data_IF_390179280155
#
_entry.id   IF_390179280155
#
_cell.length_a   1.000
_cell.length_b   1.000
_cell.length_c   1.000
_cell.angle_alpha   90.00
_cell.angle_beta   90.00
_cell.angle_gamma   90.00
#
_symmetry.space_group_name_H-M   'P 1'
#
loop_
_entity.id
_entity.type
_entity.pdbx_description
1 polymer ?
#
# COMPACT_ATOMS: atom_id res chain seq x y z
N UNK A 1 -7.60 34.19 4.35
CA UNK A 1 -6.14 34.03 4.51
C UNK A 1 -5.41 32.61 4.51
N UNK A 2 -4.48 32.63 3.85
CA UNK A 2 -4.10 30.81 4.11
C UNK A 2 -3.13 30.89 5.37
N UNK A 3 -3.41 29.80 5.94
CA UNK A 3 -2.73 29.02 6.72
C UNK A 3 -1.26 28.72 6.67
N UNK A 4 -0.09 28.72 6.67
CA UNK A 4 1.10 27.90 6.27
C UNK A 4 1.58 26.76 7.59
N UNK A 5 1.92 25.38 7.36
CA UNK A 5 2.53 24.45 8.30
C UNK A 5 3.46 25.57 8.92
N UNK A 6 3.94 25.65 10.62
CA UNK A 6 4.75 26.05 11.35
C UNK A 6 3.73 27.49 11.55
N UNK A 7 2.31 28.23 11.22
CA UNK A 7 2.27 29.76 11.01
C UNK A 7 1.88 29.19 13.04
N UNK A 8 2.17 30.43 13.45
CA UNK A 8 1.79 30.85 15.10
C UNK A 8 0.30 31.68 15.04
N UNK A 9 -0.14 31.17 16.46
CA UNK A 9 -1.66 31.59 15.91
C UNK A 9 -2.32 31.93 17.84
N UNK A 10 -3.19 32.37 17.61
CA UNK A 10 -4.41 32.49 19.12
C UNK A 10 -5.95 32.18 18.57
N UNK A 11 -6.50 31.91 19.37
CA UNK A 11 -8.16 31.74 19.17
C UNK A 11 -8.26 32.67 20.04
N UNK A 12 -9.29 33.49 19.24
CA UNK A 12 -9.55 34.95 20.00
C UNK A 12 -10.84 34.66 20.89
N UNK A 13 -11.31 33.48 20.71
CA UNK A 13 -12.68 33.34 21.49
C UNK A 13 -12.62 32.12 22.90
N UNK A 14 -11.01 32.12 22.69
CA UNK A 14 -10.70 31.09 23.74
C UNK A 14 -9.25 31.13 24.42
N UNK A 15 -8.64 32.45 24.90
CA UNK A 15 -7.89 32.83 25.24
C UNK A 15 -7.04 32.09 26.06
N UNK A 16 -7.12 31.53 26.45
CA UNK A 16 -6.91 29.89 27.90
C UNK A 16 -6.06 28.90 27.28
N UNK A 17 -6.51 28.79 25.84
CA UNK A 17 -5.65 28.19 24.87
C UNK A 17 -4.52 28.30 24.40
N UNK A 18 -3.98 29.30 24.83
CA UNK A 18 -2.74 29.82 24.99
C UNK A 18 -2.00 30.09 23.11
N UNK A 19 -0.88 30.19 22.55
CA UNK A 19 -0.48 30.03 21.46
C UNK A 19 -0.46 28.81 21.07
N UNK A 20 -0.15 28.86 19.85
CA UNK A 20 -0.69 27.47 18.73
C UNK A 20 0.49 27.10 17.46
N UNK A 21 0.40 26.22 16.86
CA UNK A 21 1.20 26.23 15.91
C UNK A 21 0.35 25.10 14.99
N UNK A 22 0.42 25.98 13.89
CA UNK A 22 -0.57 25.28 12.79
C UNK A 22 0.54 23.74 12.28
N UNK A 23 -0.32 22.33 12.22
CA UNK A 23 -0.09 21.13 12.31
C UNK A 23 -0.02 20.44 10.87
N UNK A 24 -1.27 21.15 10.01
CA UNK A 24 -1.82 21.18 8.98
C UNK A 24 -2.43 21.29 8.46
N UNK A 25 -3.05 22.39 7.14
CA UNK A 25 -3.65 23.01 6.57
C UNK A 25 -4.36 22.43 5.52
N UNK A 26 -5.79 22.01 5.45
CA UNK A 26 -6.13 21.48 3.98
C UNK A 26 -7.82 21.63 3.61
N UNK A 27 -8.33 22.14 2.38
CA UNK A 27 -9.51 21.85 2.22
C UNK A 27 -10.63 22.65 3.06
N UNK A 28 -10.29 23.95 3.69
CA UNK A 28 -10.98 24.75 4.55
C UNK A 28 -10.73 24.46 5.99
N UNK A 29 -10.11 23.50 6.72
CA UNK A 29 -9.50 22.97 7.87
C UNK A 29 -8.39 23.61 8.19
N UNK A 30 -7.80 23.62 9.47
CA UNK A 30 -6.91 23.80 10.12
C UNK A 30 -6.43 23.25 11.20
N UNK A 31 -5.25 22.20 11.18
CA UNK A 31 -4.95 21.74 12.34
C UNK A 31 -4.29 22.76 13.35
N UNK A 32 -4.28 22.74 14.44
CA UNK A 32 -3.31 23.68 15.21
C UNK A 32 -3.02 22.77 16.54
N UNK A 33 -1.53 22.98 17.14
CA UNK A 33 -1.34 22.79 18.50
C UNK A 33 -1.36 23.45 19.19
N UNK A 34 -1.82 24.21 20.39
CA UNK A 34 -2.23 25.05 21.52
C UNK A 34 -1.60 24.46 22.67
N UNK A 35 -1.14 25.59 23.04
CA UNK A 35 0.06 25.47 24.20
C UNK A 35 -0.28 24.84 25.69
N UNK A 36 -1.84 25.50 25.69
CA UNK A 36 -2.21 25.09 26.82
C UNK A 36 -3.54 24.01 26.64
N UNK A 37 -3.58 23.87 25.27
CA UNK A 37 -5.20 23.20 24.89
C UNK A 37 -5.07 22.05 23.99
N UNK A 38 -3.83 22.02 23.60
CA UNK A 38 -3.16 20.89 22.68
C UNK A 38 -3.89 20.79 21.58
N UNK A 39 -3.70 19.63 21.04
CA UNK A 39 -4.67 19.44 19.26
C UNK A 39 -5.78 20.11 18.84
N UNK A 40 -6.03 20.89 18.29
CA UNK A 40 -7.56 20.93 17.96
C UNK A 40 -7.59 20.97 16.37
N UNK A 41 -8.88 20.74 15.41
CA UNK A 41 -9.27 20.92 13.98
C UNK A 41 -10.11 21.71 14.11
N UNK A 42 -9.66 22.67 13.61
CA UNK A 42 -10.06 23.65 13.41
C UNK A 42 -11.43 24.12 12.14
N UNK A 43 -12.44 24.82 11.88
CA UNK A 43 -12.86 24.63 10.60
C UNK A 43 -12.93 26.34 9.97
N UNK A 44 -11.83 26.86 9.27
CA UNK A 44 -12.04 28.47 8.78
C UNK A 44 -13.18 28.97 8.62
N UNK A 45 -13.99 28.07 7.87
CA UNK A 45 -15.40 28.84 7.53
C UNK A 45 -16.29 29.35 9.55
N UNK A 46 -15.69 28.97 10.09
CA UNK A 46 -16.38 29.39 11.66
C UNK A 46 -15.74 30.18 12.78
N UNK A 47 -14.24 29.99 12.91
CA UNK A 47 -13.09 30.34 13.17
C UNK A 47 -12.52 31.23 12.70
N UNK A 48 -12.06 32.66 13.06
CA UNK A 48 -11.07 33.47 12.49
C UNK A 48 -9.68 33.27 13.26
N UNK A 49 -9.11 32.64 13.28
CA UNK A 49 -7.90 32.75 14.00
C UNK A 49 -6.87 33.73 13.53
N UNK A 50 -5.86 34.38 14.72
CA UNK A 50 -5.04 35.27 14.38
C UNK A 50 -3.48 34.85 14.74
N UNK A 51 -3.12 35.17 13.59
CA UNK A 51 -1.82 35.17 13.58
C UNK A 51 -0.82 36.19 14.03
N UNK A 52 0.42 35.47 14.94
CA UNK A 52 0.73 36.31 15.83
C UNK A 52 2.76 35.61 15.62
N UNK A 53 2.94 37.14 15.61
CA UNK A 53 4.76 37.40 14.95
C UNK A 53 5.33 37.90 16.10
N UNK A 54 6.88 37.63 15.38
CA UNK A 54 7.90 38.54 16.08
C UNK A 54 8.49 38.00 17.67
N UNK A 55 8.60 38.69 18.78
CA UNK A 55 8.80 38.45 19.92
C UNK A 55 7.82 37.53 20.57
N UNK A 56 6.10 37.82 20.21
CA UNK A 56 5.30 36.95 20.72
C UNK A 56 5.06 36.05 19.98
N UNK A 57 5.22 35.31 19.33
CA UNK A 57 5.40 34.05 18.69
C UNK A 57 7.06 32.73 19.10
N UNK A 58 7.44 33.81 19.76
CA UNK A 58 7.77 32.82 20.96
C UNK A 58 7.75 32.18 21.36
N UNK A 59 7.65 30.29 21.76
CA UNK A 59 7.43 29.75 22.35
C UNK A 59 8.22 28.37 22.88
N UNK A 60 8.89 28.53 24.21
CA UNK A 60 9.71 27.33 24.07
C UNK A 60 9.44 26.04 24.41
N UNK A 61 7.82 25.66 24.52
CA UNK A 61 7.05 24.51 24.91
C UNK A 61 6.61 23.90 23.14
N UNK A 62 6.09 24.80 22.08
CA UNK A 62 5.82 24.73 20.81
C UNK A 62 7.07 24.53 20.45
N UNK A 63 8.08 25.18 19.72
CA UNK A 63 9.59 25.54 19.85
C UNK A 63 10.16 23.46 20.18
N UNK A 64 10.10 22.96 21.28
CA UNK A 64 10.54 21.44 21.43
C UNK A 64 9.74 21.03 20.88
N UNK A 65 8.26 21.11 20.17
CA UNK A 65 7.77 20.10 19.72
C UNK A 65 7.93 19.45 18.25
N UNK A 66 9.03 20.83 17.89
CA UNK A 66 9.34 20.32 16.07
C UNK A 66 10.60 19.20 16.11
N UNK A 67 11.16 18.53 17.19
CA UNK A 67 12.01 17.23 17.10
C UNK A 67 11.26 16.58 17.93
N UNK A 68 10.26 16.29 18.50
CA UNK A 68 9.58 14.89 18.89
C UNK A 68 8.47 14.06 18.04
N UNK A 69 8.55 12.71 17.77
CA UNK A 69 7.79 11.92 17.46
C UNK A 69 6.40 12.07 18.30
N UNK A 70 5.49 12.55 17.45
CA UNK A 70 4.34 12.99 18.96
C UNK A 70 4.27 11.96 19.91
N UNK A 71 4.22 12.34 21.52
CA UNK A 71 3.56 11.31 22.57
C UNK A 71 2.77 10.48 22.55
N UNK A 72 1.71 10.57 21.63
CA UNK A 72 0.66 9.46 21.27
C UNK A 72 1.26 8.30 20.30
N UNK A 73 2.36 8.56 19.21
CA UNK A 73 3.34 7.80 18.70
C UNK A 73 4.04 6.97 19.51
N UNK A 74 4.42 7.30 20.44
CA UNK A 74 5.66 6.52 21.47
C UNK A 74 5.17 5.90 22.35
N UNK A 75 3.51 5.87 22.73
CA UNK A 75 2.66 5.33 23.81
C UNK A 75 2.18 4.08 23.26
N UNK A 76 2.57 3.15 23.25
CA UNK A 76 2.02 2.10 23.08
C UNK A 76 1.28 1.72 24.32
N UNK A 77 0.03 0.51 23.72
CA UNK A 77 -1.08 -0.07 25.09
C UNK A 77 -0.92 -1.63 24.82
N UNK A 78 -0.89 -2.51 25.87
CA UNK A 78 -1.38 -4.09 25.76
C UNK A 78 -2.70 -4.30 26.98
N UNK A 79 -2.96 -5.21 26.77
CA UNK A 79 -4.01 -5.72 27.40
C UNK A 79 -3.73 -5.65 29.13
N UNK A 80 -3.83 -5.23 29.70
CA UNK A 80 -4.10 -4.80 31.36
C UNK A 80 -5.11 -5.99 32.04
N UNK A 81 -6.07 -6.03 31.44
CA UNK A 81 -7.35 -6.78 32.56
C UNK A 81 -8.54 -7.33 31.03
N UNK A 82 -9.02 -8.16 31.37
CA UNK A 82 -10.38 -8.73 30.92
C UNK A 82 -11.41 -8.09 30.73
N UNK A 83 -12.05 -6.88 29.88
CA UNK A 83 -12.94 -5.91 29.82
C UNK A 83 -14.06 -6.94 30.76
N UNK A 84 -15.35 -6.12 31.41
CA UNK A 84 -16.21 -6.96 31.96
C UNK A 84 -17.57 -5.99 31.06
N UNK A 85 -17.43 -6.46 29.81
CA UNK A 85 -18.06 -5.91 29.20
C UNK A 85 -19.50 -6.76 28.78
N UNK A 86 -20.58 -6.03 28.69
CA UNK A 86 -22.22 -6.67 28.33
C UNK A 86 -23.05 -5.68 27.32
N UNK A 87 -22.74 -4.80 26.81
CA UNK A 87 -22.81 -4.51 25.41
C UNK A 87 -22.70 -5.02 24.25
N UNK A 88 -23.27 -5.54 23.37
CA UNK A 88 -22.79 -6.28 22.33
C UNK A 88 -22.00 -5.45 21.04
N UNK A 89 -22.70 -4.45 21.18
CA UNK A 89 -21.33 -3.18 20.34
C UNK A 89 -19.72 -3.26 20.64
N UNK A 90 -19.99 -3.19 22.43
CA UNK A 90 -18.83 -3.19 23.13
C UNK A 90 -18.24 -4.22 23.18
N UNK A 91 -18.94 -5.67 22.98
CA UNK A 91 -18.72 -7.09 23.05
C UNK A 91 -17.84 -6.96 21.57
N UNK A 92 -18.31 -7.10 20.49
CA UNK A 92 -17.52 -7.05 19.29
C UNK A 92 -16.14 -6.27 18.92
N UNK A 93 -16.18 -5.17 19.77
CA UNK A 93 -14.93 -4.24 19.54
C UNK A 93 -13.95 -4.78 20.38
N UNK A 94 -14.32 -4.96 21.62
CA UNK A 94 -13.42 -5.38 22.27
C UNK A 94 -12.59 -6.81 21.92
N UNK A 95 -13.43 -7.41 21.01
CA UNK A 95 -12.78 -8.86 20.83
C UNK A 95 -11.68 -8.91 19.80
N UNK A 96 -12.38 -7.60 18.50
CA UNK A 96 -11.34 -7.02 18.20
C UNK A 96 -9.91 -6.92 18.36
N UNK A 97 -9.88 -6.04 19.65
CA UNK A 97 -8.98 -5.28 20.24
C UNK A 97 -7.91 -6.66 20.96
N UNK A 98 -8.77 -7.77 21.33
CA UNK A 98 -8.11 -8.64 22.12
C UNK A 98 -7.41 -9.73 21.28
N UNK A 99 -7.65 -9.47 19.91
CA UNK A 99 -7.11 -10.51 18.93
C UNK A 99 -5.79 -9.62 18.20
N UNK A 100 -6.26 -8.68 17.98
CA UNK A 100 -5.30 -7.53 17.56
C UNK A 100 -3.96 -7.42 18.79
N UNK A 101 -4.32 -7.19 20.22
CA UNK A 101 -2.83 -6.92 21.05
C UNK A 101 -2.74 -8.95 21.47
N UNK A 102 -3.09 -9.78 20.70
CA UNK A 102 -2.38 -11.41 21.39
C UNK A 102 -1.47 -11.05 19.68
N UNK A 103 -1.32 -10.55 18.75
CA UNK A 103 -0.28 -11.17 17.93
C UNK A 103 0.61 -9.98 18.12
N UNK A 104 0.42 -8.37 18.40
CA UNK A 104 1.23 -7.70 18.54
C UNK A 104 1.85 -7.15 19.82
N UNK A 105 1.49 -7.74 20.90
CA UNK A 105 1.59 -7.24 22.22
C UNK A 105 1.09 -5.85 22.73
N UNK A 106 1.76 -5.12 21.93
CA UNK A 106 1.14 -3.88 21.94
C UNK A 106 0.91 -2.79 21.25
N UNK A 107 0.52 -1.92 20.64
CA UNK A 107 -0.05 -0.89 19.71
C UNK A 107 -0.50 0.48 20.07
N UNK A 108 -0.19 1.25 19.35
CA UNK A 108 -0.62 2.78 19.31
C UNK A 108 -1.93 3.44 19.53
N UNK A 109 -1.88 4.49 19.86
CA UNK A 109 -3.28 4.90 20.54
C UNK A 109 -4.22 4.96 19.01
N UNK A 110 -3.63 5.42 17.85
CA UNK A 110 -3.64 5.59 16.34
C UNK A 110 -4.33 4.08 15.94
N UNK A 111 -3.17 2.70 16.15
CA UNK A 111 -3.52 1.74 15.60
C UNK A 111 -5.14 1.34 16.42
N UNK A 112 -4.78 1.30 17.89
CA UNK A 112 -5.96 0.85 18.00
C UNK A 112 -7.27 1.70 17.95
N UNK A 113 -7.29 3.12 17.71
CA UNK A 113 -8.69 3.23 17.34
C UNK A 113 -8.62 3.17 15.82
N UNK A 114 -7.99 2.81 15.09
CA UNK A 114 -7.67 1.83 13.61
C UNK A 114 -8.96 0.92 14.05
N UNK A 115 -8.19 -0.15 15.06
CA UNK A 115 -9.26 -1.03 15.05
C UNK A 115 -10.51 -0.87 15.37
N UNK A 116 -10.43 0.55 16.15
CA UNK A 116 -12.21 0.20 17.12
C UNK A 116 -13.12 1.16 15.72
N UNK A 117 -12.56 1.35 14.56
CA UNK A 117 -12.89 2.73 13.38
C UNK A 117 -14.57 2.25 13.34
N UNK A 118 -15.00 0.68 13.24
CA UNK A 118 -16.29 0.33 12.79
C UNK A 118 -17.17 0.89 14.56
N UNK A 119 -16.92 0.69 15.65
CA UNK A 119 -17.58 1.06 16.82
C UNK A 119 -18.78 2.10 16.74
N UNK A 120 -19.88 1.44 16.72
CA UNK A 120 -21.00 2.23 16.69
C UNK A 120 -22.07 2.72 17.63
N UNK A 121 -21.19 3.89 18.31
CA UNK A 121 -21.36 4.74 19.13
C UNK A 121 -21.27 6.20 18.64
N UNK A 122 -21.63 7.59 19.73
CA UNK A 122 -21.56 8.70 19.35
C UNK A 122 -20.12 9.23 19.12
N UNK A 123 -19.33 8.85 19.92
CA UNK A 123 -17.87 8.83 20.17
C UNK A 123 -16.82 7.97 19.36
N UNK A 124 -17.34 7.18 18.78
CA UNK A 124 -16.75 6.15 17.49
C UNK A 124 -15.71 5.67 18.24
N UNK A 125 -14.81 4.62 17.80
CA UNK A 125 -13.71 4.07 17.83
C UNK A 125 -12.81 4.63 18.59
N UNK A 126 -12.33 6.10 19.07
CA UNK A 126 -11.90 7.11 19.92
C UNK A 126 -12.29 7.04 20.88
N UNK A 127 -13.89 7.19 21.04
CA UNK A 127 -14.31 6.97 22.28
C UNK A 127 -14.38 5.76 23.01
N UNK A 128 -14.25 4.43 22.01
CA UNK A 128 -14.30 3.02 22.93
C UNK A 128 -12.80 2.70 23.16
N UNK A 129 -11.64 3.40 22.86
CA UNK A 129 -10.51 2.86 23.37
C UNK A 129 -10.31 4.16 24.72
N UNK A 130 -10.99 5.34 24.20
CA UNK A 130 -10.92 6.16 25.72
C UNK A 130 -11.50 5.41 26.56
N UNK A 131 -12.66 4.84 26.53
CA UNK A 131 -13.33 4.11 27.80
C UNK A 131 -12.47 2.87 27.99
N UNK A 132 -12.13 1.81 26.99
CA UNK A 132 -11.27 1.07 27.20
C UNK A 132 -10.09 1.39 28.70
N UNK A 133 -9.64 2.15 28.14
CA UNK A 133 -8.02 3.00 29.14
C UNK A 133 -8.77 3.09 29.92
N UNK A 134 -9.86 4.14 30.26
CA UNK A 134 -10.40 4.83 31.62
C UNK A 134 -10.88 3.46 32.73
N UNK A 135 -11.21 2.33 31.73
CA UNK A 135 -11.72 0.91 32.97
C UNK A 135 -10.16 0.21 32.57
N UNK A 136 -8.96 0.32 32.33
CA UNK A 136 -8.23 0.02 32.68
C UNK A 136 -7.52 -1.21 32.07
N UNK A 137 -8.73 -1.91 31.18
CA UNK A 137 -8.43 -2.75 29.78
C UNK A 137 -7.29 -2.98 28.88
N UNK A 138 -7.23 -1.64 29.12
CA UNK A 138 -5.87 -1.02 28.08
C UNK A 138 -4.74 -0.42 29.21
N UNK A 139 -3.61 -0.44 29.31
CA UNK A 139 -2.55 -0.05 30.22
C UNK A 139 -1.43 0.24 29.09
N UNK A 140 -0.43 1.29 29.50
CA UNK A 140 0.98 1.76 28.77
C UNK A 140 1.76 0.58 28.97
N UNK A 141 2.30 0.09 28.09
CA UNK A 141 3.40 -0.77 27.69
C UNK A 141 4.87 -0.22 28.16
N UNK A 142 4.98 -0.61 29.13
CA UNK A 142 6.30 0.30 30.17
C UNK A 142 7.76 -0.40 29.66
N UNK A 143 7.32 -1.45 28.60
CA UNK A 143 8.60 -2.43 28.51
C UNK A 143 9.06 -1.66 27.19
N UNK A 144 9.58 -0.02 27.33
CA UNK A 144 10.90 0.23 26.44
C UNK A 144 11.29 1.87 26.69
N UNK A 145 11.80 2.00 27.82
CA UNK A 145 12.47 3.07 28.55
C UNK A 145 13.97 2.53 28.87
N UNK A 146 14.82 2.01 28.45
CA UNK A 146 16.41 1.83 28.31
C UNK A 146 16.94 2.39 27.60
N UNK A 147 17.33 3.65 27.50
CA UNK A 147 18.19 4.05 26.60
C UNK A 147 19.86 3.93 27.53
N UNK A 148 20.32 3.11 26.65
CA UNK A 148 22.38 3.66 26.96
C UNK A 148 22.64 4.66 27.62
N UNK A 149 22.97 5.04 28.66
CA UNK A 149 23.82 6.20 28.78
C UNK A 149 24.92 5.97 28.29
N UNK A 150 25.18 6.47 27.04
CA UNK A 150 26.19 7.40 26.92
C UNK A 150 27.63 7.75 27.57
N UNK A 151 28.36 6.84 28.49
CA UNK A 151 29.50 7.01 28.86
C UNK A 151 30.88 7.34 28.18
N UNK A 152 31.21 8.76 28.13
CA UNK A 152 32.19 9.45 27.56
C UNK A 152 33.38 8.92 28.18
N UNK A 153 34.36 8.45 27.56
CA UNK A 153 35.82 7.81 27.84
C UNK A 153 36.10 7.80 27.04
N UNK A 154 37.09 7.38 25.87
CA UNK A 154 38.38 6.86 25.52
C UNK A 154 39.27 8.49 24.80
N UNK A 155 40.61 8.45 24.61
CA UNK A 155 41.28 9.64 24.34
C UNK A 155 41.58 8.96 22.84
N UNK A 156 42.04 10.81 22.24
CA UNK A 156 42.21 10.69 20.67
C UNK A 156 43.33 9.90 20.44
N UNK A 157 43.75 9.81 18.60
CA UNK A 157 44.66 9.08 18.63
C UNK A 157 46.08 10.17 18.26
N UNK A 158 46.69 9.75 18.31
CA UNK A 158 48.08 11.31 17.52
C UNK A 158 48.31 10.85 16.49
N UNK A 159 48.73 12.41 16.17
CA UNK A 159 49.25 12.61 14.53
C UNK A 159 50.38 11.96 14.48
N UNK A 160 50.74 10.88 12.57
CA UNK A 160 51.64 10.75 12.28
C UNK A 160 51.38 11.54 11.01
N UNK A 161 52.39 12.76 10.95
CA UNK A 161 52.57 13.06 9.58
C UNK A 161 53.05 12.08 8.31
N UNK A 162 52.75 12.46 6.80
CA UNK A 162 53.20 12.08 5.85
C UNK A 162 52.43 12.80 4.38
N UNK A 163 52.56 14.00 4.50
CA UNK A 163 52.57 14.78 3.17
C UNK A 163 52.95 14.52 1.85
N UNK A 164 52.09 14.44 0.96
CA UNK A 164 52.40 14.32 -0.48
C UNK A 164 50.92 15.38 -1.06
N UNK A 165 52.10 16.70 -1.83
CA UNK A 165 51.60 17.30 -2.98
C UNK A 165 50.31 17.64 -3.34
N UNK A 166 50.32 18.97 -3.59
CA UNK A 166 49.22 19.69 -4.47
C UNK A 166 49.18 19.37 -5.58
N UNK A 167 48.10 18.88 -6.47
CA UNK A 167 47.86 20.03 -7.66
C UNK A 167 46.44 18.47 -8.35
N UNK A 168 45.70 19.42 -8.28
CA UNK A 168 44.14 19.10 -9.13
C UNK A 168 43.47 20.39 -8.99
N UNK A 169 43.70 20.46 -10.74
CA UNK A 169 42.76 21.58 -11.49
C UNK A 169 41.43 21.46 -11.01
N UNK A 170 40.92 22.40 -10.37
CA UNK A 170 39.34 22.61 -10.54
C UNK A 170 38.33 22.22 -11.95
N UNK A 171 37.78 21.49 -11.96
CA UNK A 171 36.65 20.35 -12.96
C UNK A 171 35.41 20.93 -12.27
N UNK A 172 35.01 21.92 -13.12
CA UNK A 172 34.08 22.20 -13.13
C UNK A 172 32.85 20.56 -12.65
N UNK A 173 31.78 20.72 -11.90
CA UNK A 173 30.92 19.69 -11.94
C UNK A 173 29.65 19.77 -13.27
N UNK A 174 29.39 18.86 -13.82
CA UNK A 174 28.42 19.44 -15.13
C UNK A 174 27.39 19.45 -14.51
N UNK A 175 26.48 20.96 -14.72
CA UNK A 175 25.04 20.96 -14.23
C UNK A 175 23.95 19.93 -13.96
N UNK A 176 23.47 19.86 -13.44
CA UNK A 176 22.41 19.11 -13.06
C UNK A 176 20.89 19.18 -14.15
N UNK A 177 21.32 18.95 -15.16
CA UNK A 177 20.30 19.04 -17.04
C UNK A 177 19.17 18.58 -16.37
N UNK A 178 18.03 19.47 -16.15
CA UNK A 178 16.77 19.25 -15.83
C UNK A 178 16.16 18.36 -17.04
N UNK A 179 15.47 17.41 -15.91
CA UNK A 179 14.67 16.52 -16.83
C UNK A 179 13.34 17.24 -17.61
N UNK A 180 13.45 16.75 -18.98
CA UNK A 180 12.66 17.56 -19.89
C UNK A 180 11.19 17.23 -19.44
N UNK A 181 10.59 18.19 -19.07
CA UNK A 181 9.04 18.25 -18.99
C UNK A 181 8.48 17.45 -20.08
N UNK A 182 7.67 16.16 -19.34
CA UNK A 182 7.27 15.32 -20.20
C UNK A 182 5.61 15.86 -20.58
N UNK A 183 5.09 15.97 -21.64
CA UNK A 183 3.93 16.57 -21.97
C UNK A 183 3.11 15.32 -21.34
N UNK A 184 1.54 15.93 -20.92
CA UNK A 184 0.60 14.78 -20.57
C UNK A 184 0.41 13.38 -21.72
N UNK A 185 0.61 13.94 -22.90
CA UNK A 185 -0.02 12.87 -24.20
C UNK A 185 1.45 11.66 -24.25
N UNK A 186 2.97 12.32 -23.44
CA UNK A 186 4.02 11.52 -23.50
C UNK A 186 4.27 10.41 -21.89
N UNK A 187 2.98 11.14 -21.08
CA UNK A 187 3.48 10.62 -20.32
C UNK A 187 2.26 9.25 -19.93
N UNK A 188 0.97 9.43 -20.38
CA UNK A 188 -0.05 8.33 -21.02
C UNK A 188 0.24 7.50 -21.81
N UNK A 189 1.62 7.86 -22.94
CA UNK A 189 2.00 6.51 -23.63
C UNK A 189 2.84 6.09 -22.85
N UNK A 190 4.10 7.01 -21.86
CA UNK A 190 4.54 5.54 -21.08
C UNK A 190 3.89 4.89 -20.34
N UNK A 191 3.13 5.28 -19.54
CA UNK A 191 1.95 4.45 -18.79
C UNK A 191 1.59 3.15 -19.36
N UNK A 192 1.23 3.67 -20.62
CA UNK A 192 0.53 2.13 -21.37
C UNK A 192 1.41 1.18 -21.97
N UNK A 193 2.04 1.79 -22.00
CA UNK A 193 3.98 0.98 -22.46
C UNK A 193 4.72 0.09 -21.26
N UNK A 194 5.07 0.96 -20.49
CA UNK A 194 5.80 0.95 -19.11
C UNK A 194 5.48 -0.17 -18.37
N UNK A 195 4.65 0.34 -18.14
CA UNK A 195 3.90 0.31 -16.57
C UNK A 195 3.05 -1.21 -16.99
N UNK A 196 3.73 -2.52 -15.86
CA UNK A 196 2.55 -3.29 -16.02
C UNK A 196 1.64 -4.29 -14.95
N UNK A 197 1.98 -3.20 -13.60
CA UNK A 197 1.23 -3.37 -12.50
C UNK A 197 1.98 -3.48 -11.83
N UNK A 198 1.84 -4.65 -10.29
CA UNK A 198 2.21 -4.30 -9.37
C UNK A 198 3.20 -5.27 -8.71
N UNK A 199 3.97 -5.31 -7.76
CA UNK A 199 5.00 -6.38 -7.04
C UNK A 199 5.88 -6.47 -7.74
N UNK A 200 6.74 -7.77 -7.95
CA UNK A 200 8.32 -8.08 -8.21
C UNK A 200 8.17 -8.84 -9.33
N UNK A 201 8.79 -8.59 -10.52
CA UNK A 201 8.95 -9.00 -11.61
C UNK A 201 10.34 -10.36 -11.34
N UNK A 202 10.51 -10.35 -10.37
CA UNK A 202 11.68 -11.43 -9.51
C UNK A 202 10.95 -12.43 -9.13
N UNK A 203 9.70 -12.15 -8.73
CA UNK A 203 8.79 -13.40 -7.96
C UNK A 203 8.63 -14.50 -8.96
N UNK A 204 8.66 -15.39 -7.91
CA UNK A 204 8.68 -16.88 -8.44
C UNK A 204 6.95 -17.20 -9.42
N UNK A 205 6.08 -16.17 -8.55
CA UNK A 205 4.92 -16.67 -9.27
C UNK A 205 3.72 -15.22 -9.68
N UNK A 206 3.21 -15.66 -11.05
CA UNK A 206 3.32 -13.93 -11.42
C UNK A 206 1.25 -14.32 -11.88
N UNK A 207 0.90 -13.61 -11.42
CA UNK A 207 -1.16 -13.20 -12.17
C UNK A 207 -0.69 -12.40 -13.01
N UNK A 208 -1.65 -12.51 -14.36
CA UNK A 208 -1.75 -11.75 -15.51
C UNK A 208 -3.61 -11.76 -15.41
N UNK A 209 -3.80 -10.84 -15.52
CA UNK A 209 -5.15 -10.14 -15.33
C UNK A 209 -5.52 -9.86 -16.76
N UNK A 210 -7.02 -9.43 -17.05
CA UNK A 210 -7.26 -9.21 -18.22
C UNK A 210 -7.21 -6.96 -18.57
N UNK A 211 -7.18 -6.81 -17.29
CA UNK A 211 -7.03 -5.02 -17.14
C UNK A 211 -7.54 -5.12 -15.54
N UNK A 212 -6.94 -3.65 -15.51
CA UNK A 212 -6.97 -3.13 -13.78
C UNK A 212 -8.37 -2.67 -13.72
N UNK A 213 -9.50 -2.82 -12.44
CA UNK A 213 -10.60 -2.14 -12.29
C UNK A 213 -10.05 -0.95 -11.55
N UNK A 214 -11.14 -0.41 -11.78
CA UNK A 214 -10.46 1.48 -11.21
C UNK A 214 -12.24 1.42 -9.99
N UNK A 215 -11.82 2.28 -9.13
CA UNK A 215 -12.90 2.67 -8.05
C UNK A 215 -13.56 4.51 -8.71
N UNK A 216 -12.88 5.26 -7.70
CA UNK A 216 -13.50 6.74 -7.81
C UNK A 216 -12.01 7.43 -8.18
N UNK A 217 -10.68 6.97 -8.76
CA UNK A 217 -9.92 7.73 -9.18
C UNK A 217 -10.29 8.03 -10.24
N UNK A 218 -9.60 9.03 -10.64
CA UNK A 218 -9.31 9.21 -12.67
C UNK A 218 -7.71 8.78 -12.96
N UNK A 219 -7.65 8.32 -14.45
CA UNK A 219 -6.95 7.98 -15.37
C UNK A 219 -5.62 9.17 -14.71
N UNK A 220 -5.58 10.56 -15.11
CA UNK A 220 -4.98 11.60 -13.92
C UNK A 220 -4.29 11.44 -13.08
N UNK A 221 -4.84 10.83 -12.03
CA UNK A 221 -4.24 10.69 -10.42
C UNK A 221 -3.61 9.17 -10.55
N UNK A 222 -3.81 8.34 -11.13
CA UNK A 222 -2.84 6.87 -11.56
C UNK A 222 -1.93 7.52 -12.22
N UNK A 223 -2.08 8.44 -13.74
CA UNK A 223 -0.79 8.65 -14.41
C UNK A 223 0.48 9.34 -13.32
N UNK A 224 -0.19 10.49 -12.48
CA UNK A 224 0.34 10.94 -11.51
C UNK A 224 1.07 10.38 -10.23
N UNK A 225 0.60 9.41 -9.85
CA UNK A 225 0.63 8.22 -9.01
C UNK A 225 2.12 7.40 -9.43
N UNK A 226 1.82 6.98 -10.43
CA UNK A 226 2.65 6.38 -11.45
C UNK A 226 4.33 7.30 -11.71
N UNK A 227 3.85 8.42 -11.79
CA UNK A 227 5.08 9.35 -12.31
C UNK A 227 5.90 9.87 -10.69
N UNK A 228 5.14 9.83 -9.69
CA UNK A 228 5.52 10.16 -8.50
C UNK A 228 6.14 9.32 -7.79
N UNK A 229 6.10 8.13 -8.61
CA UNK A 229 6.58 6.70 -7.78
C UNK A 229 7.76 5.72 -8.65
N UNK A 230 8.34 6.72 -9.69
CA UNK A 230 9.55 6.88 -10.47
C UNK A 230 9.28 5.71 -12.03
N UNK A 231 8.10 6.10 -12.25
CA UNK A 231 7.21 5.59 -13.78
C UNK A 231 8.41 3.87 -14.15
N UNK A 232 8.53 2.95 -12.63
CA UNK A 232 8.68 1.73 -12.99
C UNK A 232 7.55 1.09 -13.96
N UNK A 233 8.19 -0.28 -14.67
CA UNK A 233 7.14 -0.87 -14.67
C UNK A 233 6.13 -1.87 -13.41
N UNK A 234 6.65 -2.04 -12.53
CA UNK A 234 6.10 -2.45 -11.45
C UNK A 234 6.16 -1.68 -10.30
N UNK A 235 4.91 -1.49 -9.47
CA UNK A 235 5.45 -0.94 -8.31
C UNK A 235 4.73 -1.63 -7.07
N UNK A 236 5.01 -1.37 -5.60
CA UNK A 236 4.05 -1.52 -4.63
C UNK A 236 3.09 -1.26 -4.73
N UNK A 237 1.61 -1.91 -4.62
CA UNK A 237 0.57 -2.03 -4.81
C UNK A 237 -0.13 -1.38 -3.50
N UNK A 238 0.40 -1.40 -2.37
CA UNK A 238 0.01 -0.72 -1.11
C UNK A 238 0.28 0.90 -1.79
N UNK A 239 1.18 1.21 -1.97
CA UNK A 239 2.16 2.57 -1.72
C UNK A 239 1.17 3.08 -2.95
N UNK A 240 1.01 2.69 -3.88
CA UNK A 240 0.39 3.09 -5.45
C UNK A 240 -0.80 3.67 -5.18
N UNK A 241 -1.95 2.37 -4.52
CA UNK A 241 -3.15 2.83 -3.79
C UNK A 241 -3.13 4.05 -2.54
N UNK A 242 -2.27 3.67 -2.06
CA UNK A 242 -2.25 5.21 -1.22
C UNK A 242 -1.74 6.64 -1.59
N UNK A 243 -1.38 6.28 -2.74
CA UNK A 243 -1.58 8.10 -3.95
C UNK A 243 -2.52 8.11 -4.78
N UNK A 244 -3.17 7.00 -5.15
CA UNK A 244 -4.67 7.56 -5.74
C UNK A 244 -5.40 7.67 -4.80
N UNK A 245 -5.05 7.15 -3.73
CA UNK A 245 -6.45 7.66 -2.42
C UNK A 245 -7.22 6.74 -1.96
N UNK A 246 -7.11 5.09 -2.58
CA UNK A 246 -7.81 4.36 -2.44
C UNK A 246 -7.11 2.69 -1.33
N UNK A 247 -7.67 3.76 -0.13
CA UNK A 247 -6.53 2.60 0.77
C UNK A 247 -7.96 1.45 1.40
N UNK A 248 -8.67 1.46 0.85
CA UNK A 248 -9.87 0.49 1.63
C UNK A 248 -9.17 -0.49 1.45
N UNK A 249 -8.42 -1.12 0.73
CA UNK A 249 -7.90 -2.95 1.16
C UNK A 249 -6.41 -2.73 1.63
N UNK A 250 -5.71 -1.77 2.17
CA UNK A 250 -4.75 -1.93 3.26
C UNK A 250 -5.13 -0.96 4.49
N UNK A 251 -6.21 -0.72 4.68
CA UNK A 251 -6.09 -0.64 6.31
C UNK A 251 -6.03 -1.38 7.48
N UNK A 252 -5.62 -1.16 8.39
CA UNK A 252 -5.89 -2.88 9.69
C UNK A 252 -6.72 -3.83 9.81
N UNK A 253 -7.79 -3.06 9.38
CA UNK A 253 -8.98 -4.52 8.91
C UNK A 253 -9.65 -4.08 7.49
N UNK A 254 -9.13 -4.84 5.97
CA UNK A 254 -9.66 -4.21 5.24
C UNK A 254 -10.43 -5.12 4.69
N UNK A 255 -11.52 -4.85 3.77
CA UNK A 255 -12.61 -5.24 3.23
C UNK A 255 -11.72 -6.43 2.39
N UNK A 256 -11.94 -8.06 2.19
CA UNK A 256 -11.43 -8.72 1.54
C UNK A 256 -11.62 -8.49 -0.02
N UNK A 257 -10.61 -7.79 -0.96
CA UNK A 257 -11.55 -7.48 -2.34
C UNK A 257 -11.10 -8.67 -3.37
N UNK A 258 -12.42 -8.99 -3.77
CA UNK A 258 -13.15 -10.45 -4.40
C UNK A 258 -12.53 -10.74 -5.39
N UNK A 259 -11.57 -10.27 -6.22
CA UNK A 259 -10.40 -10.65 -7.02
C UNK A 259 -9.26 -11.17 -6.67
N UNK A 260 -8.34 -10.29 -5.63
CA UNK A 260 -7.36 -10.60 -4.91
C UNK A 260 -7.35 -11.69 -3.92
N UNK A 261 -8.76 -11.85 -2.93
CA UNK A 261 -8.66 -13.20 -2.49
C UNK A 261 -8.79 -14.51 -2.87
N UNK A 262 -8.59 -14.48 -4.39
CA UNK A 262 -8.43 -15.59 -4.79
C UNK A 262 -7.22 -16.54 -5.45
N UNK A 263 -6.48 -14.80 -5.89
CA UNK A 263 -5.18 -14.58 -6.04
C UNK A 263 -4.34 -15.24 -5.10
N UNK A 264 -4.86 -14.74 -4.18
CA UNK A 264 -3.84 -14.43 -2.38
C UNK A 264 -4.14 -16.14 -1.72
N UNK A 265 -5.44 -16.61 -2.55
CA UNK A 265 -5.40 -18.46 -1.93
C UNK A 265 -4.77 -19.00 -3.10
N UNK A 266 -4.45 -19.19 -4.43
CA UNK A 266 -3.44 -19.47 -4.74
C UNK A 266 -1.49 -19.47 -4.34
N UNK A 267 -1.48 -18.19 -3.99
CA UNK A 267 -0.28 -18.01 -3.34
C UNK A 267 0.04 -18.65 -1.78
N UNK A 268 -0.80 -18.36 -1.49
CA UNK A 268 -1.19 -19.52 0.22
C UNK A 268 -0.35 -21.03 -0.22
N UNK A 269 -1.59 -21.47 -0.83
CA UNK A 269 -1.48 -22.68 -1.25
C UNK A 269 0.21 -23.00 -1.98
N UNK A 270 0.61 -22.38 -2.52
CA UNK A 270 1.52 -22.29 -3.54
C UNK A 270 2.54 -22.16 -2.51
N UNK A 271 3.01 -21.70 -1.64
CA UNK A 271 3.52 -21.34 -0.51
C UNK A 271 3.28 -22.47 0.57
N UNK A 272 2.35 -23.39 0.36
CA UNK A 272 2.14 -24.16 1.81
C UNK A 272 1.55 -23.67 2.87
N UNK A 273 0.71 -22.49 2.76
CA UNK A 273 0.26 -21.71 4.36
C UNK A 273 -0.91 -22.39 4.03
N UNK A 274 -2.08 -22.15 5.28
CA UNK A 274 -3.10 -22.53 5.59
C UNK A 274 -3.99 -21.56 5.04
N UNK A 275 -5.23 -21.53 4.57
CA UNK A 275 -6.27 -20.75 3.43
C UNK A 275 -7.22 -20.73 4.91
N UNK A 276 -7.20 -19.69 5.26
CA UNK A 276 -7.98 -18.80 6.03
C UNK A 276 -8.65 -17.17 5.93
N UNK A 277 -9.95 -17.35 6.58
CA UNK A 277 -10.25 -15.77 6.08
C UNK A 277 -9.34 -14.60 6.65
N UNK A 278 -8.96 -14.94 8.03
CA UNK A 278 -7.79 -13.69 8.57
C UNK A 278 -6.52 -14.10 7.67
N UNK A 279 -6.05 -15.16 7.44
CA UNK A 279 -4.92 -15.19 6.73
C UNK A 279 -4.84 -14.72 5.17
N UNK A 280 -6.10 -14.58 4.40
CA UNK A 280 -6.17 -13.83 3.18
C UNK A 280 -6.21 -12.41 3.73
N UNK A 281 -6.81 -12.16 4.55
CA UNK A 281 -7.18 -10.61 4.96
C UNK A 281 -5.15 -9.86 5.69
N UNK A 282 -4.79 -10.91 6.19
CA UNK A 282 -3.30 -10.43 6.30
C UNK A 282 -2.40 -10.11 4.96
N UNK A 283 -2.77 -11.44 4.69
CA UNK A 283 -2.29 -11.18 3.61
C UNK A 283 -2.46 -10.19 2.39
N UNK A 284 -3.79 -9.86 1.75
CA UNK A 284 -3.96 -8.34 1.45
C UNK A 284 -3.28 -7.31 1.79
N UNK A 285 -3.65 -7.20 3.30
CA UNK A 285 -2.75 -6.11 3.72
C UNK A 285 -1.27 -5.67 3.75
N UNK A 286 -0.62 -6.84 3.95
CA UNK A 286 0.92 -6.63 4.46
C UNK A 286 1.86 -7.19 3.27
N UNK A 287 1.26 -8.19 2.31
CA UNK A 287 2.20 -8.81 1.57
C UNK A 287 1.54 -9.00 0.37
N UNK A 288 0.98 -8.89 -0.69
CA UNK A 288 -0.18 -8.53 -1.74
C UNK A 288 1.03 -8.04 -2.77
N UNK A 289 1.38 -8.62 -3.57
CA UNK A 289 2.03 -7.84 -4.67
C UNK A 289 3.14 -6.53 -4.16
N UNK A 290 4.00 -7.36 -3.17
CA UNK A 290 5.14 -6.16 -2.51
C UNK A 290 6.47 -6.68 -3.55
N UNK A 291 7.00 -8.20 -2.49
CA UNK A 291 7.86 -9.21 -3.48
C UNK A 291 7.63 -10.41 -3.59
N UNK A 292 6.78 -10.65 -3.15
CA UNK A 292 6.32 -12.35 -3.19
C UNK A 292 5.53 -13.09 -4.10
N UNK A 293 4.88 -12.02 -5.39
CA UNK A 293 4.35 -12.55 -6.24
C UNK A 293 4.73 -11.00 -7.47
N UNK A 294 4.14 -11.03 -8.55
CA UNK A 294 3.90 -10.13 -9.35
C UNK A 294 1.97 -10.09 -9.74
N UNK A 295 1.29 -8.66 -9.68
CA UNK A 295 -0.25 -8.92 -10.28
C UNK A 295 0.30 -7.83 -11.59
N UNK A 296 -0.07 -8.23 -12.64
CA UNK A 296 0.25 -8.25 -14.01
C UNK A 296 -1.16 -7.78 -14.22
N UNK A 297 -1.39 -6.46 -15.45
CA UNK A 297 -2.06 -6.53 -16.69
C UNK A 297 -1.52 -6.71 -17.94
N UNK A 298 -2.51 -7.75 -18.49
CA UNK A 298 -2.15 -7.11 -20.31
C UNK A 298 -2.57 -6.15 -20.80
N UNK A 299 -3.81 -5.31 -20.51
CA UNK A 299 -3.81 -4.41 -21.26
C UNK A 299 -4.08 -3.07 -19.97
N UNK A 300 -3.64 -2.32 -20.48
CA UNK A 300 -2.61 -0.78 -19.27
C UNK A 300 -3.89 0.01 -18.65
N UNK A 301 -4.82 0.31 -19.61
CA UNK A 301 -5.80 1.37 -18.94
C UNK A 301 -6.62 0.92 -18.23
N UNK A 302 -7.60 1.02 -17.15
CA UNK A 302 -8.32 0.51 -15.47
C UNK A 302 -9.61 0.65 -16.69
N UNK A 303 -10.16 0.05 -16.09
CA UNK A 303 -11.88 -0.25 -16.43
C UNK A 303 -12.83 -0.08 -15.38
N UNK A 304 -14.19 0.58 -15.28
CA UNK A 304 -15.05 0.47 -14.24
C UNK A 304 -16.23 -0.92 -14.37
N UNK A 305 -15.49 -0.87 -15.70
CA UNK A 305 -17.08 -2.35 -16.33
C UNK A 305 -16.30 -2.85 -18.15
N UNK A 306 -16.67 -4.19 -17.96
CA UNK A 306 -16.40 -4.57 -19.22
C UNK A 306 -17.45 -4.04 -20.43
N UNK A 307 -18.70 -3.25 -19.41
CA UNK A 307 -20.05 -2.54 -20.14
C UNK A 307 -20.06 -1.25 -20.76
N UNK A 308 -18.66 -0.72 -20.01
CA UNK A 308 -18.63 1.08 -19.96
C UNK A 308 -17.46 1.30 -21.13
N UNK A 309 -17.06 1.98 -21.95
CA UNK A 309 -15.92 2.18 -22.47
C UNK A 309 -16.04 3.66 -22.19
N UNK A 310 -15.16 3.77 -21.28
CA UNK A 310 -14.48 5.23 -21.08
C UNK A 310 -13.55 5.83 -21.77
N UNK A 311 -12.87 5.03 -23.03
CA UNK A 311 -11.50 5.68 -23.27
C UNK A 311 -12.01 6.19 -24.93
N UNK A 312 -13.39 6.88 -25.17
CA UNK A 312 -13.19 7.23 -26.40
C UNK A 312 -12.62 8.18 -27.04
N UNK A 313 -11.87 9.24 -26.06
CA UNK A 313 -10.77 10.06 -26.45
C UNK A 313 -9.73 9.22 -26.73
N UNK A 314 -9.32 8.50 -26.88
CA UNK A 314 -7.97 7.58 -26.77
C UNK A 314 -8.07 6.69 -27.93
N UNK A 315 -8.97 5.82 -28.20
CA UNK A 315 -9.56 4.59 -29.28
C UNK A 315 -10.85 5.00 -29.29
N UNK A 316 -11.11 5.25 -30.43
CA UNK A 316 -12.81 4.66 -30.83
C UNK A 316 -14.10 3.59 -30.69
N UNK A 317 -12.89 2.60 -30.22
CA UNK A 317 -13.70 1.34 -29.49
C UNK A 317 -12.87 0.34 -28.62
N UNK A 318 -13.66 -0.62 -27.95
CA UNK A 318 -13.00 -1.33 -27.10
C UNK A 318 -12.24 -2.42 -28.03
N UNK A 319 -12.79 -2.56 -29.28
CA UNK A 319 -11.85 -3.62 -29.71
C UNK A 319 -11.00 -3.24 -30.78
N UNK A 320 -11.33 -1.93 -31.07
CA UNK A 320 -10.03 -1.03 -31.45
C UNK A 320 -8.96 -0.83 -30.26
N UNK A 321 -9.20 -0.71 -29.04
CA UNK A 321 -7.98 -0.32 -27.95
C UNK A 321 -7.04 -1.84 -28.04
N UNK A 322 -8.11 -3.19 -28.25
CA UNK A 322 -7.24 -4.30 -27.89
C UNK A 322 -6.54 -4.57 -29.15
N UNK A 323 -7.12 -4.54 -29.75
CA UNK A 323 -6.20 -4.51 -31.69
C UNK A 323 -5.24 -4.15 -31.63
N UNK A 324 -5.19 -2.35 -31.09
CA UNK A 324 -3.61 -1.64 -30.99
C UNK A 324 -2.92 -2.43 -30.13
N UNK A 325 -3.38 -2.52 -29.00
CA UNK A 325 -2.00 -2.48 -27.69
C UNK A 325 -2.15 -4.20 -27.28
N UNK A 326 -3.12 -5.00 -27.26
CA UNK A 326 -2.57 -6.20 -26.92
C UNK A 326 -1.27 -7.09 -27.73
N UNK A 327 -1.22 -6.71 -28.94
CA UNK A 327 0.08 -7.53 -29.89
C UNK A 327 1.37 -6.77 -28.96
N UNK A 328 1.52 -5.45 -29.24
CA UNK A 328 2.64 -5.03 -28.67
C UNK A 328 2.95 -5.55 -26.47
N UNK A 329 1.64 -5.47 -26.09
CA UNK A 329 2.00 -5.90 -24.74
C UNK A 329 2.27 -7.70 -24.31
N UNK A 330 1.73 -8.51 -25.30
CA UNK A 330 2.10 -9.45 -25.32
C UNK A 330 3.37 -10.35 -25.77
N UNK A 331 3.67 -9.22 -26.74
CA UNK A 331 5.28 -9.39 -26.77
C UNK A 331 6.38 -8.82 -25.88
N UNK A 332 5.81 -7.87 -24.92
CA UNK A 332 6.63 -7.23 -23.71
C UNK A 332 6.30 -8.15 -22.69
N UNK A 333 5.40 -8.75 -22.30
CA UNK A 333 5.42 -9.57 -21.15
C UNK A 333 5.96 -10.76 -21.80
N UNK A 334 5.77 -11.56 -22.74
CA UNK A 334 7.04 -12.54 -23.32
C UNK A 334 7.99 -12.16 -23.30
N UNK A 335 8.51 -11.18 -23.35
CA UNK A 335 9.85 -10.32 -22.91
C UNK A 335 10.44 -10.84 -21.49
N UNK A 336 9.37 -10.29 -21.06
CA UNK A 336 9.42 -10.14 -19.67
C UNK A 336 9.71 -11.37 -18.86
N UNK A 337 8.82 -12.33 -19.12
CA UNK A 337 9.04 -13.75 -18.56
C UNK A 337 9.88 -14.64 -19.07
N UNK A 338 10.48 -14.32 -20.67
CA UNK A 338 11.88 -14.40 -20.79
C UNK A 338 13.09 -14.07 -20.10
N UNK A 339 13.30 -12.62 -19.73
CA UNK A 339 14.18 -12.19 -18.81
C UNK A 339 14.17 -12.38 -17.35
N UNK A 340 12.96 -12.65 -16.87
CA UNK A 340 12.76 -13.05 -15.54
C UNK A 340 12.90 -14.51 -14.98
N UNK A 341 11.99 -15.45 -15.87
CA UNK A 341 12.07 -16.62 -15.58
C UNK A 341 11.20 -17.50 -14.53
N UNK A 342 10.30 -16.69 -14.51
CA UNK A 342 9.29 -16.97 -13.58
C UNK A 342 9.09 -18.49 -13.14
N UNK A 343 8.77 -18.64 -12.30
CA UNK A 343 8.12 -20.63 -11.77
C UNK A 343 6.84 -20.88 -12.44
N UNK A 344 6.05 -19.91 -12.27
CA UNK A 344 4.55 -19.36 -12.62
C UNK A 344 4.22 -18.73 -13.05
N UNK A 345 3.24 -18.87 -14.52
CA UNK A 345 2.36 -17.87 -14.63
C UNK A 345 0.89 -18.28 -14.67
N UNK A 346 0.08 -17.37 -14.05
CA UNK A 346 -1.09 -17.27 -13.84
C UNK A 346 -1.89 -16.72 -14.84
N UNK A 347 -2.65 -17.24 -15.42
CA UNK A 347 -3.64 -16.11 -16.45
C UNK A 347 -4.87 -16.18 -16.24
N UNK A 348 -5.84 -14.78 -16.01
CA UNK A 348 -7.58 -15.28 -15.59
C UNK A 348 -8.07 -14.50 -16.63
N UNK A 349 -8.81 -15.25 -16.91
CA UNK A 349 -10.18 -14.41 -17.61
C UNK A 349 -10.47 -15.34 -19.28
N UNK A 350 -11.42 -16.16 -18.71
CA UNK A 350 -11.70 -16.75 -20.47
C UNK A 350 -12.62 -16.99 -21.33
N UNK A 351 -13.14 -15.73 -21.16
CA UNK A 351 -14.26 -14.85 -21.89
C UNK A 351 -13.22 -14.28 -23.31
N UNK A 352 -13.44 -14.46 -24.77
CA UNK A 352 -13.16 -14.00 -25.85
C UNK A 352 -12.82 -12.73 -25.57
N UNK A 353 -11.58 -11.75 -26.52
CA UNK A 353 -10.65 -12.31 -27.01
C UNK A 353 -9.43 -13.12 -26.34
N UNK A 354 -9.34 -13.01 -24.87
CA UNK A 354 -8.37 -13.67 -23.17
C UNK A 354 -7.70 -15.04 -24.50
N UNK A 355 -8.90 -15.67 -24.11
CA UNK A 355 -8.20 -17.11 -24.43
C UNK A 355 -7.01 -16.84 -25.37
N UNK A 356 -7.40 -17.01 -26.99
CA UNK A 356 -6.07 -16.38 -27.95
C UNK A 356 -4.72 -16.03 -27.03
N UNK A 357 -5.16 -14.48 -26.80
CA UNK A 357 -3.82 -13.87 -26.10
C UNK A 357 -3.01 -15.26 -24.88
N UNK A 358 -3.74 -15.76 -24.04
CA UNK A 358 -3.22 -16.89 -23.28
C UNK A 358 -2.44 -17.72 -24.08
N UNK A 359 -2.95 -18.25 -24.94
CA UNK A 359 -2.68 -19.34 -25.94
C UNK A 359 -1.39 -18.79 -26.53
N UNK A 360 -1.26 -17.13 -26.99
CA UNK A 360 0.07 -16.81 -27.56
C UNK A 360 1.37 -16.69 -26.82
N UNK A 361 0.63 -16.05 -25.23
CA UNK A 361 1.56 -15.95 -24.32
C UNK A 361 2.19 -17.36 -23.64
N UNK A 362 1.73 -18.47 -23.65
CA UNK A 362 2.31 -19.62 -23.28
C UNK A 362 2.50 -20.03 -24.28
N UNK A 363 3.49 -19.71 -25.78
CA UNK A 363 3.80 -20.15 -26.95
C UNK A 363 2.99 -21.68 -27.26
N UNK A 364 1.40 -21.70 -27.52
CA UNK A 364 1.14 -22.91 -27.74
C UNK A 364 -0.17 -23.35 -26.71
N UNK A 365 -1.09 -23.94 -27.38
CA UNK A 365 -2.48 -25.10 -26.72
C UNK A 365 -2.05 -25.46 -25.72
N UNK A 366 -2.83 -25.19 -24.08
CA UNK A 366 -2.66 -25.40 -23.18
C UNK A 366 -3.83 -26.62 -23.19
N UNK A 367 -3.40 -27.48 -21.94
CA UNK A 367 -3.77 -29.07 -21.81
C UNK A 367 -4.78 -29.16 -20.60
N UNK A 368 -5.44 -30.12 -20.13
CA UNK A 368 -6.40 -30.25 -18.43
C UNK A 368 -7.53 -29.13 -18.81
N UNK A 369 -9.09 -29.66 -18.73
CA UNK A 369 -9.64 -29.15 -18.92
C UNK A 369 -11.03 -29.57 -17.56
N UNK A 370 -10.23 -30.58 -16.97
CA UNK A 370 -11.46 -31.27 -16.21
C UNK A 370 -12.51 -30.92 -15.36
N UNK A 371 -11.42 -29.47 -14.57
CA UNK A 371 -11.96 -28.79 -13.37
C UNK A 371 -12.18 -26.89 -13.71
N UNK A 372 -11.97 -26.83 -15.27
CA UNK A 372 -12.34 -25.51 -15.71
C UNK A 372 -10.82 -24.24 -15.39
N UNK A 373 -10.03 -24.63 -15.22
CA UNK A 373 -8.77 -24.62 -15.74
C UNK A 373 -7.75 -25.25 -16.14
N UNK A 374 -6.44 -25.01 -17.18
CA UNK A 374 -6.08 -24.96 -18.39
C UNK A 374 -4.52 -24.98 -17.94
N UNK A 375 -3.25 -25.81 -18.72
CA UNK A 375 -2.32 -25.69 -18.00
C UNK A 375 -1.16 -25.71 -19.21
N UNK A 376 0.15 -25.05 -19.21
CA UNK A 376 0.90 -25.28 -20.06
C UNK A 376 2.61 -25.70 -19.53
N UNK A 377 3.41 -26.07 -19.65
CA UNK A 377 4.83 -26.01 -19.26
C UNK A 377 5.39 -26.04 -20.71
N UNK A 378 6.21 -24.84 -20.49
CA UNK A 378 7.37 -24.79 -21.86
C UNK A 378 8.82 -24.42 -21.04
N UNK A 379 9.84 -24.51 -21.35
CA UNK A 379 10.55 -24.86 -20.07
C UNK A 379 10.31 -25.20 -19.14
N UNK A 380 11.33 -23.68 -18.09
CA UNK A 380 11.20 -23.94 -16.67
C UNK A 380 9.77 -23.07 -16.59
N UNK A 381 8.99 -22.51 -17.00
CA UNK A 381 8.12 -21.74 -16.87
C UNK A 381 6.57 -22.56 -16.92
N UNK A 382 6.23 -23.08 -15.93
CA UNK A 382 4.60 -23.43 -15.62
C UNK A 382 3.20 -22.04 -15.94
N UNK A 383 2.92 -22.39 -17.04
CA UNK A 383 1.89 -21.65 -17.36
C UNK A 383 0.10 -22.50 -17.40
N UNK A 384 -0.75 -21.42 -16.61
CA UNK A 384 -1.98 -21.68 -16.25
C UNK A 384 -3.04 -20.93 -16.81
N UNK A 385 -4.01 -21.02 -17.12
CA UNK A 385 -5.06 -20.17 -17.28
C UNK A 385 -6.45 -21.27 -17.06
N UNK A 386 -6.98 -19.89 -15.94
CA UNK A 386 -8.10 -20.21 -15.20
C UNK A 386 -9.63 -19.31 -15.52
N UNK A 387 -10.49 -19.71 -15.15
CA UNK A 387 -11.38 -18.44 -15.03
C UNK A 387 -11.02 -17.59 -14.51
N UNK A 388 -11.86 -16.13 -14.78
CA UNK A 388 -11.82 -15.08 -14.15
C UNK A 388 -12.31 -15.27 -12.32
N UNK A 389 -11.58 -14.16 -11.35
CA UNK A 389 -12.02 -14.80 -9.90
C UNK A 389 -13.51 -14.12 -9.50
N UNK A 390 -14.01 -13.71 -10.24
CA UNK A 390 -15.27 -12.99 -10.02
C UNK A 390 -16.40 -13.71 -11.08
N UNK A 391 -15.59 -14.42 -12.24
CA UNK A 391 -16.74 -15.17 -12.97
C UNK A 391 -17.87 -15.87 -11.88
N UNK A 392 -19.13 -15.93 -12.94
CA UNK A 392 -19.92 -17.00 -12.05
C UNK A 392 -19.65 -18.40 -12.03
N UNK A 393 -19.69 -19.06 -10.93
CA UNK A 393 -20.09 -20.54 -10.78
C UNK A 393 -18.42 -20.65 -10.20
N UNK A 394 -17.50 -20.10 -10.20
CA UNK A 394 -16.02 -19.76 -9.79
C UNK A 394 -16.33 -20.64 -8.10
N UNK A 395 -15.42 -21.05 -7.69
CA UNK A 395 -15.33 -21.27 -5.95
C UNK A 395 -13.98 -21.35 -5.63
N UNK A 396 -13.91 -20.96 -4.46
CA UNK A 396 -12.48 -21.34 -4.13
C UNK A 396 -11.86 -22.32 -3.94
N UNK A 397 -12.56 -23.81 -4.30
CA UNK A 397 -12.16 -24.85 -4.48
C UNK A 397 -10.93 -25.15 -5.62
N UNK A 398 -11.73 -24.64 -6.77
CA UNK A 398 -10.82 -24.14 -7.83
C UNK A 398 -9.35 -23.79 -8.08
N UNK A 399 -9.33 -22.59 -6.72
CA UNK A 399 -8.21 -21.52 -6.84
C UNK A 399 -7.53 -22.02 -5.91
N UNK A 400 -7.77 -23.31 -4.89
CA UNK A 400 -7.07 -23.81 -4.07
C UNK A 400 -6.34 -25.00 -5.00
N UNK A 401 -6.96 -26.14 -5.51
CA UNK A 401 -6.77 -27.30 -6.58
C UNK A 401 -5.42 -26.25 -7.65
N UNK A 402 -5.33 -24.97 -8.01
CA UNK A 402 -4.53 -24.91 -8.81
C UNK A 402 -3.18 -24.05 -8.06
N UNK A 403 -3.97 -23.52 -6.65
CA UNK A 403 -2.35 -23.20 -6.00
C UNK A 403 -2.25 -24.51 -5.30
N UNK A 404 -2.42 -25.76 -5.52
CA UNK A 404 -1.79 -27.35 -4.67
C UNK A 404 -1.48 -27.69 -6.08
N UNK A 405 -1.57 -27.62 -7.31
CA UNK A 405 -0.79 -28.44 -8.70
C UNK A 405 -0.03 -27.02 -8.87
N UNK A 406 0.29 -25.79 -8.21
CA UNK A 406 1.41 -24.94 -9.04
C UNK A 406 2.60 -25.03 -7.46
N UNK A 407 2.42 -25.79 -6.60
CA UNK A 407 3.22 -25.73 -5.84
C UNK A 407 3.57 -27.13 -5.70
N UNK A 408 3.07 -28.42 -6.20
CA UNK A 408 3.73 -29.48 -6.22
C UNK A 408 4.61 -29.66 -7.89
N UNK A 409 4.50 -29.07 -8.66
CA UNK A 409 4.74 -28.53 -10.07
C UNK A 409 6.69 -27.60 -9.64
N UNK A 410 6.34 -26.71 -8.72
CA UNK A 410 7.79 -26.42 -8.19
C UNK A 410 8.87 -27.38 -7.20
N UNK A 411 7.97 -28.17 -6.28
CA UNK A 411 8.70 -29.09 -5.45
C UNK A 411 9.60 -30.15 -6.28
N UNK A 412 8.71 -30.78 -7.23
CA UNK A 412 9.04 -31.90 -8.00
C UNK A 412 10.24 -30.85 -9.09
N UNK A 413 10.55 -29.83 -9.25
CA UNK A 413 11.72 -28.95 -9.72
C UNK A 413 12.55 -28.83 -9.29
N UNK A 414 12.60 -29.08 -7.54
CA UNK A 414 13.54 -28.91 -6.71
C UNK A 414 14.31 -30.42 -6.52
N UNK A 415 13.66 -31.37 -6.72
CA UNK A 415 14.18 -32.97 -6.77
C UNK A 415 14.94 -32.83 -7.74
N UNK A 416 14.31 -32.51 -8.96
CA UNK A 416 15.29 -33.23 -9.95
C UNK A 416 16.80 -32.35 -10.16
N UNK A 417 16.76 -31.08 -9.69
CA UNK A 417 17.73 -30.54 -9.01
C UNK A 417 19.01 -30.40 -8.39
N UNK A 418 18.56 -31.38 -7.60
CA UNK A 418 19.09 -31.52 -6.12
C UNK A 418 19.77 -33.01 -6.54
#
# INVERSE_FOLDING_TARGET
MAFHVGDRLKHPKKPDWGLGEVAASAGGYVTVYFADAGEKKLSLNFVELQLVTGDDAVSPQLDQIRERPSASKLVKYRIGRVGKITAPQNVQTWSILERHLADVVSASYEQLVLCAKGHEHERGGKGFIDYCIGNGWLEVDVQEQSVPRVTADQPAPENRDSGIMLDQEERPMPAEEGTPAVTPDGLLQGYIQDFFGYGSLSAPLWFIGMEEGTGQETLEERLQAWQDLGRSATLDIRLFHERIHETRWFWAFPTIQRTWRRLIIMALRYVDEPVDRERIRHYQASRLATETEALLELMPLPHKSLREWDHQGLFASRDDYLSAIAPRRLAELQRAIANHGPKAVVMYGTTPPYPEYWKNLAGGPLTGAEQGWSYRRSGQTLYVVCQHPVAHGVTDDTYISIGDFLRGARDNEAVENG
#
